data_IF_049573470599
#
_entry.id   IF_049573470599
#
_cell.length_a   1.000
_cell.length_b   1.000
_cell.length_c   1.000
_cell.angle_alpha   90.00
_cell.angle_beta   90.00
_cell.angle_gamma   90.00
#
_symmetry.space_group_name_H-M   'P 1'
#
loop_
_entity.id
_entity.type
_entity.pdbx_description
1 polymer ?
#
# COMPACT_ATOMS: atom_id res chain seq x y z
N UNK A 1 31.06 37.23 19.58
CA UNK A 1 30.63 38.15 18.83
C UNK A 1 30.51 36.83 17.73
N UNK A 2 29.69 36.40 17.03
CA UNK A 2 28.12 36.97 16.32
C UNK A 2 27.22 35.91 16.77
N UNK A 3 25.95 36.52 17.70
CA UNK A 3 24.91 35.36 17.52
C UNK A 3 23.86 35.64 15.73
N UNK A 4 23.54 34.63 15.69
CA UNK A 4 22.41 34.98 14.44
C UNK A 4 21.41 34.08 14.74
N UNK A 5 20.54 34.95 15.47
CA UNK A 5 19.22 34.43 15.37
C UNK A 5 18.37 33.59 14.31
N UNK A 6 17.83 32.41 14.85
CA UNK A 6 16.40 31.84 13.92
C UNK A 6 15.49 32.68 13.68
N UNK A 7 15.36 33.57 12.44
CA UNK A 7 14.48 33.97 12.21
C UNK A 7 13.60 33.64 11.07
N UNK A 8 12.17 32.41 11.79
CA UNK A 8 11.43 32.63 10.99
C UNK A 8 10.87 33.45 10.08
N UNK A 9 10.54 33.53 8.81
CA UNK A 9 9.78 34.33 8.26
C UNK A 9 8.33 34.22 8.50
N UNK A 10 7.98 35.44 9.59
CA UNK A 10 6.61 35.90 9.52
C UNK A 10 5.84 36.07 8.37
N UNK A 11 4.80 34.86 8.22
CA UNK A 11 3.96 35.19 7.05
C UNK A 11 3.67 36.50 6.81
N UNK A 12 3.62 36.86 5.40
CA UNK A 12 2.96 38.45 5.26
C UNK A 12 1.42 37.66 5.40
N UNK A 13 0.69 39.28 6.09
CA UNK A 13 -0.47 39.19 6.28
C UNK A 13 -1.84 38.10 5.22
N UNK A 14 -1.54 38.45 3.93
CA UNK A 14 -2.63 37.99 2.67
C UNK A 14 -1.88 36.40 2.46
N UNK A 15 -0.69 36.04 2.88
CA UNK A 15 -0.64 34.72 2.18
C UNK A 15 -1.01 33.46 3.14
N UNK A 16 -1.26 32.64 2.51
CA UNK A 16 -1.65 30.83 3.15
C UNK A 16 -0.47 30.18 3.32
N UNK A 17 0.21 29.78 4.52
CA UNK A 17 1.11 29.14 5.13
C UNK A 17 0.67 27.73 4.43
N UNK A 18 1.55 26.88 3.13
CA UNK A 18 1.24 25.32 3.26
C UNK A 18 3.03 24.68 4.22
N UNK A 19 2.73 23.73 4.70
CA UNK A 19 3.46 22.90 5.14
C UNK A 19 3.48 21.61 4.34
N UNK A 20 4.90 21.33 4.02
CA UNK A 20 4.72 19.87 2.95
C UNK A 20 5.71 19.23 3.63
N UNK A 21 5.48 18.10 4.30
CA UNK A 21 6.41 16.69 4.66
C UNK A 21 7.23 16.18 3.59
N UNK A 22 6.58 15.93 2.54
CA UNK A 22 7.12 14.87 1.21
C UNK A 22 7.43 15.92 0.21
N UNK A 23 8.13 15.98 -0.30
CA UNK A 23 8.70 16.21 -1.63
C UNK A 23 7.71 15.84 -2.93
N UNK A 24 6.61 16.89 -3.33
CA UNK A 24 5.77 16.73 -4.53
C UNK A 24 6.40 16.35 -5.74
N UNK A 25 7.73 16.72 -5.94
CA UNK A 25 8.63 16.83 -7.10
C UNK A 25 7.83 17.84 -8.19
N UNK A 26 7.62 17.64 -9.60
CA UNK A 26 7.21 18.19 -10.55
C UNK A 26 6.18 18.76 -10.23
N UNK A 27 5.46 18.52 -9.47
CA UNK A 27 3.76 19.18 -8.82
C UNK A 27 4.06 20.01 -7.87
N UNK A 28 5.25 20.59 -6.79
CA UNK A 28 5.88 21.43 -6.04
C UNK A 28 5.66 22.82 -6.37
N UNK A 29 5.92 22.60 -7.81
CA UNK A 29 5.93 24.32 -8.39
C UNK A 29 4.45 25.01 -8.37
N UNK A 30 3.21 23.87 -8.36
CA UNK A 30 1.49 24.10 -8.52
C UNK A 30 1.79 24.56 -7.30
N UNK A 31 2.49 24.72 -6.05
CA UNK A 31 2.29 25.55 -4.89
C UNK A 31 2.98 26.74 -4.95
N UNK A 32 4.54 26.35 -4.80
CA UNK A 32 6.06 27.56 -5.08
C UNK A 32 5.59 28.81 -5.95
N UNK A 33 4.96 28.86 -6.98
CA UNK A 33 5.01 29.71 -8.42
C UNK A 33 3.74 30.62 -7.79
N UNK A 34 2.87 30.06 -7.17
CA UNK A 34 1.53 31.17 -6.21
C UNK A 34 2.26 32.25 -5.44
N UNK A 35 1.62 33.72 -5.69
CA UNK A 35 2.06 34.80 -4.93
C UNK A 35 1.27 34.97 -3.63
N UNK A 36 0.09 34.09 -3.21
CA UNK A 36 -1.06 33.73 -1.71
C UNK A 36 -0.46 32.63 -1.09
N UNK A 37 0.71 31.97 -1.78
CA UNK A 37 1.31 30.87 -0.93
C UNK A 37 2.85 30.66 -0.45
N UNK A 38 3.07 30.79 0.98
CA UNK A 38 4.15 30.23 1.32
C UNK A 38 4.55 28.86 1.72
N UNK A 39 5.21 28.23 1.17
CA UNK A 39 5.50 26.74 0.64
C UNK A 39 6.10 26.49 1.59
N UNK A 40 6.29 25.73 2.70
CA UNK A 40 7.30 25.33 3.62
C UNK A 40 7.82 23.90 3.61
N UNK A 41 9.00 23.23 3.16
CA UNK A 41 9.08 22.44 2.55
C UNK A 41 10.13 21.58 3.51
N UNK A 42 9.89 20.82 4.43
CA UNK A 42 10.66 19.93 5.55
C UNK A 42 10.05 19.06 5.98
N UNK A 43 11.37 18.08 6.44
CA UNK A 43 11.37 16.69 6.88
C UNK A 43 10.32 16.40 7.94
N UNK A 44 9.67 15.18 8.33
CA UNK A 44 8.72 14.84 9.13
C UNK A 44 8.74 14.74 10.20
N UNK A 45 10.12 14.91 10.62
CA UNK A 45 10.50 14.77 11.98
C UNK A 45 10.24 16.49 12.36
N UNK A 46 10.33 17.29 11.70
CA UNK A 46 10.32 18.83 11.66
C UNK A 46 8.60 19.45 11.65
N UNK A 47 7.79 18.72 11.27
CA UNK A 47 6.37 18.80 10.85
C UNK A 47 5.86 19.96 11.67
N UNK A 48 6.06 19.35 13.30
CA UNK A 48 5.61 19.97 14.61
C UNK A 48 5.84 21.22 14.96
N UNK A 49 7.04 21.42 14.28
CA UNK A 49 7.65 22.84 14.61
C UNK A 49 7.17 23.52 13.23
N UNK A 50 6.93 23.27 12.63
CA UNK A 50 6.53 24.26 11.45
C UNK A 50 5.13 24.36 10.40
N UNK A 51 4.61 23.44 11.45
CA UNK A 51 2.62 23.56 11.02
C UNK A 51 2.45 24.50 12.02
N UNK A 52 2.57 24.90 13.26
CA UNK A 52 2.12 26.34 13.87
C UNK A 52 1.69 27.79 12.77
N UNK A 53 0.47 28.00 12.75
CA UNK A 53 -0.34 28.72 12.01
C UNK A 53 -0.70 28.34 10.45
N UNK A 54 -0.26 27.62 9.71
CA UNK A 54 -0.31 26.26 8.76
C UNK A 54 -1.82 26.52 8.13
N UNK A 55 -2.45 27.29 7.18
CA UNK A 55 -3.24 26.91 6.55
C UNK A 55 -3.13 25.53 6.00
N UNK A 56 -2.51 24.80 5.37
CA UNK A 56 -2.75 23.78 4.82
C UNK A 56 -1.74 22.66 5.07
N UNK A 57 -1.76 21.33 5.00
CA UNK A 57 -0.89 20.49 5.44
C UNK A 57 -0.44 19.60 4.41
N UNK A 58 0.55 18.96 4.15
CA UNK A 58 0.71 17.83 2.76
C UNK A 58 1.72 16.89 3.93
N UNK A 59 0.94 15.47 3.60
CA UNK A 59 1.53 14.86 4.51
C UNK A 59 2.11 13.57 3.41
N UNK A 60 2.60 12.38 3.71
CA UNK A 60 2.44 10.65 3.00
C UNK A 60 2.36 10.00 4.43
N UNK A 61 1.63 8.82 4.12
CA UNK A 61 1.53 7.53 4.97
C UNK A 61 2.30 7.14 6.00
N UNK A 62 3.18 7.33 6.51
CA UNK A 62 3.99 7.88 7.55
C UNK A 62 4.52 8.69 8.33
N UNK A 63 3.08 9.69 8.41
CA UNK A 63 3.52 10.93 8.86
C UNK A 63 1.89 10.84 9.77
N UNK A 64 2.13 10.29 10.70
CA UNK A 64 0.87 10.93 11.66
C UNK A 64 0.62 11.79 11.91
N UNK A 65 -0.73 11.90 12.09
CA UNK A 65 -1.78 13.36 12.09
C UNK A 65 -2.81 13.30 12.85
N UNK A 66 -2.63 13.76 14.26
CA UNK A 66 -3.56 13.19 15.44
C UNK A 66 -3.57 15.02 16.08
N UNK A 67 -4.37 15.10 16.89
CA UNK A 67 -4.62 16.23 18.02
C UNK A 67 -3.61 16.89 18.34
N UNK A 68 -1.97 16.21 18.56
CA UNK A 68 -0.83 17.17 19.10
C UNK A 68 -0.92 18.33 17.42
N UNK A 69 -0.46 17.35 16.25
CA UNK A 69 -0.63 18.10 15.11
C UNK A 69 -1.51 19.14 14.84
N UNK A 70 -2.83 19.50 14.98
CA UNK A 70 -3.78 19.79 14.63
C UNK A 70 -4.09 21.24 15.90
N UNK A 71 -3.72 20.83 17.58
CA UNK A 71 -3.45 21.97 18.28
C UNK A 71 -2.12 22.40 18.04
N UNK A 72 -1.32 22.36 17.42
CA UNK A 72 0.13 22.51 17.10
C UNK A 72 -0.24 23.89 15.79
N UNK A 73 -1.19 23.20 15.25
CA UNK A 73 -1.43 24.29 13.83
C UNK A 73 -2.10 25.57 14.21
N UNK A 74 -2.90 25.27 15.10
CA UNK A 74 -4.02 25.91 15.57
C UNK A 74 -4.96 26.33 14.66
N UNK A 75 -6.16 27.22 14.66
CA UNK A 75 -7.15 27.72 14.53
C UNK A 75 -7.05 27.87 12.62
N UNK A 76 -6.13 28.00 12.28
CA UNK A 76 -5.55 28.44 10.54
C UNK A 76 -5.70 27.38 9.84
N UNK A 77 -5.42 26.23 10.39
CA UNK A 77 -5.25 24.68 9.57
C UNK A 77 -6.94 24.56 8.64
N UNK A 78 -6.53 24.30 7.56
CA UNK A 78 -7.86 23.98 6.92
C UNK A 78 -8.36 22.65 6.18
N UNK A 79 -6.91 22.14 5.89
CA UNK A 79 -6.81 21.17 4.76
C UNK A 79 -5.52 20.00 5.32
N UNK A 80 -5.90 19.32 5.55
CA UNK A 80 -4.82 17.93 5.62
C UNK A 80 -4.95 17.29 3.95
N UNK A 81 -3.70 17.23 3.26
CA UNK A 81 -3.70 16.29 1.67
C UNK A 81 -2.62 15.40 1.94
N UNK A 82 -2.93 13.91 1.72
CA UNK A 82 -2.31 13.07 1.55
C UNK A 82 -1.95 12.38 0.23
N UNK A 83 -0.62 12.11 0.20
CA UNK A 83 -0.44 11.47 -1.26
C UNK A 83 -0.48 10.14 -1.15
N UNK A 84 -1.39 9.61 -1.06
CA UNK A 84 -1.83 8.02 -0.01
C UNK A 84 -3.66 7.77 -0.87
N UNK A 85 -3.67 6.69 -0.96
CA UNK A 85 -4.98 6.32 -0.60
C UNK A 85 -5.36 5.77 0.26
N UNK A 86 -4.47 4.97 1.49
CA UNK A 86 -5.20 4.93 3.33
C UNK A 86 -4.48 5.78 3.43
N UNK A 87 -5.69 6.70 4.69
CA UNK A 87 -5.48 7.46 5.40
C UNK A 87 -5.29 7.22 6.98
N UNK A 88 -4.81 5.84 7.27
CA UNK A 88 -5.33 5.36 8.80
C UNK A 88 -4.39 6.15 9.82
N UNK A 89 -3.04 6.94 9.67
CA UNK A 89 -2.37 8.09 9.97
C UNK A 89 -3.07 9.54 10.41
N UNK A 90 -4.57 9.51 9.77
CA UNK A 90 -4.62 10.59 10.26
C UNK A 90 -6.17 10.09 10.83
N UNK A 91 -6.07 10.97 12.39
CA UNK A 91 -6.48 10.96 12.81
C UNK A 91 -8.16 11.71 12.76
N UNK A 92 -9.19 11.22 11.87
CA UNK A 92 -10.70 11.43 11.37
C UNK A 92 -11.27 12.47 12.27
N UNK A 93 -11.52 11.61 13.26
CA UNK A 93 -12.06 12.44 14.25
C UNK A 93 -12.11 13.54 14.46
N UNK A 94 -11.00 14.09 14.84
CA UNK A 94 -9.94 15.25 15.00
C UNK A 94 -9.71 15.78 13.86
N UNK A 95 -10.32 16.01 13.14
CA UNK A 95 -10.27 16.91 11.30
C UNK A 95 -11.71 16.86 11.34
N UNK A 96 -12.57 16.13 11.88
CA UNK A 96 -14.05 16.84 11.73
C UNK A 96 -14.69 17.28 12.64
N UNK A 97 -13.56 17.32 13.67
CA UNK A 97 -14.13 18.05 15.52
C UNK A 97 -13.59 19.80 14.99
N UNK A 98 -12.56 19.97 14.22
CA UNK A 98 -11.49 21.37 13.72
C UNK A 98 -12.29 21.45 11.92
N UNK A 99 -13.19 21.06 11.78
CA UNK A 99 -13.84 21.61 9.75
C UNK A 99 -12.62 21.27 9.44
N UNK A 100 -11.65 20.70 9.51
CA UNK A 100 -10.79 20.18 8.65
C UNK A 100 -10.85 19.31 7.36
N UNK A 101 -10.72 19.78 6.28
CA UNK A 101 -10.81 18.56 5.12
C UNK A 101 -9.46 18.38 4.67
N UNK A 102 -10.24 16.84 4.79
CA UNK A 102 -9.47 15.28 4.15
C UNK A 102 -8.99 15.66 2.77
N UNK A 103 -8.18 15.69 2.08
CA UNK A 103 -7.99 15.06 0.74
C UNK A 103 -6.46 14.05 0.46
N UNK A 104 -7.02 13.10 -0.48
CA UNK A 104 -6.28 12.09 -0.65
C UNK A 104 -5.98 11.90 -1.89
N UNK A 105 -5.73 10.67 -2.54
CA UNK A 105 -5.50 10.06 -4.08
C UNK A 105 -5.73 8.88 -4.25
N UNK A 106 -7.28 8.58 -4.11
CA UNK A 106 -8.06 7.39 -5.00
C UNK A 106 -7.69 6.93 -6.28
N UNK A 107 -8.09 5.59 -6.53
CA UNK A 107 -8.24 5.12 -8.20
C UNK A 107 -7.45 5.64 -9.14
N UNK A 108 -6.37 6.34 -8.87
CA UNK A 108 -4.67 6.82 -9.51
C UNK A 108 -3.85 5.32 -9.10
N UNK A 109 -3.53 4.86 -7.92
CA UNK A 109 -2.38 3.71 -8.10
C UNK A 109 -2.95 2.40 -8.45
N UNK A 110 -3.95 2.16 -8.97
CA UNK A 110 -5.06 1.15 -9.23
C UNK A 110 -3.59 0.10 -9.79
N UNK A 111 -3.28 0.32 -11.01
CA UNK A 111 -2.91 -0.21 -11.91
C UNK A 111 -1.23 -0.53 -11.38
N UNK A 112 -0.12 0.32 -11.26
CA UNK A 112 0.76 0.25 -11.03
C UNK A 112 0.77 -0.77 -9.38
N UNK A 113 -0.06 -0.44 -8.49
CA UNK A 113 0.60 -1.52 -7.44
C UNK A 113 -0.41 -3.21 -7.63
N UNK A 114 -1.19 -3.06 -8.89
CA UNK A 114 -1.70 -4.46 -9.51
C UNK A 114 -0.56 -4.94 -10.02
N UNK A 115 0.17 -4.22 -10.83
CA UNK A 115 1.49 -4.67 -11.38
C UNK A 115 2.75 -5.05 -10.41
N UNK A 116 3.10 -4.71 -9.30
CA UNK A 116 4.04 -5.04 -8.74
C UNK A 116 3.49 -6.14 -7.64
N UNK A 117 1.99 -6.16 -7.27
CA UNK A 117 1.28 -7.25 -6.79
C UNK A 117 1.56 -8.65 -7.58
N UNK A 118 1.30 -8.67 -9.12
CA UNK A 118 2.06 -9.54 -10.19
C UNK A 118 3.69 -10.09 -9.94
N UNK A 119 4.23 -8.75 -9.97
CA UNK A 119 5.67 -8.59 -10.04
C UNK A 119 6.28 -9.60 -9.01
N UNK A 120 5.69 -9.26 -7.62
CA UNK A 120 6.04 -9.68 -6.21
C UNK A 120 5.72 -11.50 -6.07
N UNK A 121 4.53 -11.66 -7.30
CA UNK A 121 3.84 -13.15 -7.00
C UNK A 121 4.49 -14.10 -7.94
N UNK A 122 5.40 -13.55 -8.96
CA UNK A 122 6.83 -14.12 -9.86
C UNK A 122 8.12 -14.41 -8.99
N UNK A 123 7.89 -13.14 -8.29
CA UNK A 123 9.65 -13.50 -7.75
C UNK A 123 8.97 -14.19 -6.78
N UNK A 124 8.46 -14.02 -6.17
CA UNK A 124 8.08 -15.41 -4.46
C UNK A 124 8.28 -16.76 -5.03
N UNK A 125 6.96 -16.83 -6.15
CA UNK A 125 7.10 -18.35 -7.01
C UNK A 125 8.02 -18.64 -7.64
N UNK A 126 8.93 -17.47 -7.91
CA UNK A 126 10.32 -18.24 -8.76
C UNK A 126 11.57 -18.10 -8.09
N UNK A 127 11.38 -17.73 -6.98
CA UNK A 127 12.52 -17.72 -6.02
C UNK A 127 13.36 -16.72 -6.76
N UNK A 128 13.17 -15.37 -7.40
CA UNK A 128 14.41 -14.78 -7.94
C UNK A 128 14.89 -13.84 -6.86
N UNK A 129 14.28 -13.13 -5.89
CA UNK A 129 15.46 -13.15 -4.91
C UNK A 129 16.59 -13.29 -4.53
N UNK A 130 16.45 -14.85 -4.18
CA UNK A 130 17.33 -16.18 -3.72
C UNK A 130 18.26 -15.52 -5.00
N UNK A 131 17.94 -15.97 -6.19
CA UNK A 131 18.57 -16.04 -7.76
C UNK A 131 19.13 -14.73 -7.79
N UNK A 132 18.51 -13.90 -8.02
CA UNK A 132 19.33 -12.59 -7.47
C UNK A 132 20.70 -12.12 -6.60
N UNK A 133 20.33 -12.40 -5.76
CA UNK A 133 21.72 -12.55 -4.70
C UNK A 133 22.62 -13.24 -5.07
N UNK A 134 22.04 -14.68 -5.11
CA UNK A 134 23.33 -15.65 -5.89
C UNK A 134 24.21 -15.23 -6.71
N UNK A 135 23.68 -14.39 -7.56
CA UNK A 135 24.38 -13.69 -8.98
C UNK A 135 25.45 -12.47 -8.31
N UNK A 136 24.79 -11.30 -7.56
CA UNK A 136 25.12 -10.42 -6.70
C UNK A 136 26.21 -10.62 -5.71
N UNK A 137 26.20 -12.05 -5.19
CA UNK A 137 27.11 -12.68 -4.02
C UNK A 137 28.58 -13.25 -4.78
N UNK A 138 28.40 -12.87 -5.98
CA UNK A 138 29.14 -13.65 -7.07
C UNK A 138 29.64 -15.53 -7.12
N UNK A 139 28.42 -15.86 -6.76
CA UNK A 139 28.59 -17.77 -6.60
C UNK A 139 28.11 -17.76 -7.87
N UNK A 140 27.84 -17.38 -9.28
CA UNK A 140 27.06 -17.84 -10.30
C UNK A 140 28.53 -18.36 -11.29
N UNK A 141 29.76 -17.38 -10.98
CA UNK A 141 31.12 -18.10 -11.94
C UNK A 141 31.72 -19.68 -11.42
N UNK A 142 31.02 -20.00 -10.49
CA UNK A 142 31.42 -21.17 -10.10
C UNK A 142 30.23 -22.13 -10.17
N UNK A 143 28.56 -21.83 -10.10
CA UNK A 143 27.92 -22.68 -10.82
C UNK A 143 27.64 -23.20 -11.62
N UNK A 144 27.53 -24.66 -11.75
CA UNK A 144 27.06 -25.31 -13.12
C UNK A 144 25.17 -25.67 -13.08
N UNK A 145 25.04 -25.28 -14.32
CA UNK A 145 23.61 -25.23 -14.25
C UNK A 145 23.45 -26.74 -13.96
N UNK A 146 21.90 -27.35 -13.02
CA UNK A 146 21.12 -28.41 -12.89
C UNK A 146 19.77 -27.88 -13.40
N UNK A 147 19.08 -29.08 -13.42
CA UNK A 147 17.64 -29.16 -14.15
C UNK A 147 16.73 -28.62 -12.99
N UNK A 148 16.89 -28.81 -11.39
CA UNK A 148 16.31 -28.40 -10.50
C UNK A 148 16.81 -26.79 -9.52
N UNK A 149 17.88 -26.75 -10.30
CA UNK A 149 18.17 -25.40 -9.26
C UNK A 149 17.35 -23.95 -9.61
N UNK A 150 17.26 -23.90 -8.33
CA UNK A 150 16.16 -22.32 -8.40
C UNK A 150 14.87 -22.60 -8.79
N UNK A 151 14.33 -24.61 -9.32
CA UNK A 151 12.93 -24.29 -9.36
C UNK A 151 12.05 -24.08 -8.12
N UNK A 152 11.42 -23.23 -8.90
CA UNK A 152 10.16 -22.57 -7.80
C UNK A 152 8.28 -23.23 -8.60
N UNK A 153 7.62 -22.42 -7.73
CA UNK A 153 6.00 -22.85 -8.15
C UNK A 153 5.86 -21.50 -9.50
N UNK A 154 4.92 -23.05 -10.17
CA UNK A 154 4.46 -22.12 -11.29
C UNK A 154 3.59 -21.27 -11.22
N UNK A 155 2.92 -20.09 -11.73
CA UNK A 155 1.68 -19.69 -11.28
C UNK A 155 0.81 -20.18 -12.45
N UNK A 156 1.24 -20.09 -13.81
CA UNK A 156 0.04 -20.35 -14.38
C UNK A 156 -0.65 -21.88 -14.57
N UNK A 157 -1.47 -22.35 -15.19
CA UNK A 157 -1.84 -23.92 -15.35
C UNK A 157 -0.82 -24.30 -16.38
N UNK A 158 -0.45 -25.50 -15.88
CA UNK A 158 0.16 -26.51 -16.61
C UNK A 158 -0.86 -27.85 -17.02
N UNK A 159 -0.17 -28.97 -17.99
CA UNK A 159 -0.47 -29.76 -18.18
C UNK A 159 -0.48 -31.09 -16.53
N UNK A 160 0.24 -30.81 -15.46
CA UNK A 160 0.09 -31.10 -14.41
C UNK A 160 -0.56 -30.90 -13.52
N UNK A 161 -1.03 -29.64 -13.90
CA UNK A 161 -1.59 -28.29 -13.21
C UNK A 161 -2.89 -27.72 -14.01
N UNK A 162 -3.58 -28.20 -14.55
CA UNK A 162 -5.01 -27.67 -15.25
C UNK A 162 -5.93 -26.60 -14.65
N UNK A 163 -5.48 -26.49 -13.04
CA UNK A 163 -6.39 -25.58 -12.49
C UNK A 163 -5.42 -24.88 -11.83
N UNK A 164 -5.55 -23.68 -11.30
CA UNK A 164 -5.18 -22.38 -10.69
C UNK A 164 -6.11 -21.79 -9.86
N UNK A 165 -5.88 -21.08 -8.56
CA UNK A 165 -7.38 -20.50 -7.66
C UNK A 165 -6.18 -19.45 -7.18
N UNK A 166 -6.82 -18.51 -7.35
CA UNK A 166 -6.28 -17.18 -6.81
C UNK A 166 -7.38 -16.58 -5.71
N UNK A 167 -6.62 -16.54 -4.52
CA UNK A 167 -7.51 -15.95 -3.65
C UNK A 167 -7.17 -14.56 -3.31
N UNK A 168 -8.39 -13.49 -2.86
CA UNK A 168 -8.22 -12.34 -2.38
C UNK A 168 -8.69 -12.18 -0.72
N UNK A 169 -7.88 -11.61 -0.19
CA UNK A 169 -8.95 -10.42 1.30
C UNK A 169 -8.83 -8.87 0.63
N UNK A 170 -9.81 -9.05 0.85
CA UNK A 170 -9.76 -7.16 -0.28
C UNK A 170 -10.14 -7.85 -1.39
N UNK A 171 -11.33 -7.63 -1.66
CA UNK A 171 -11.65 -7.47 -3.13
C UNK A 171 -12.57 -6.36 -3.97
N UNK A 172 -11.73 -5.17 -3.88
CA UNK A 172 -11.48 -3.98 -4.67
C UNK A 172 -10.85 -3.67 -6.05
N UNK A 173 -10.86 -2.40 -6.09
CA UNK A 173 -10.59 -2.09 -7.52
C UNK A 173 -8.85 -2.89 -7.88
N UNK A 174 -8.25 -2.49 -7.17
CA UNK A 174 -7.02 -3.54 -7.34
C UNK A 174 -6.95 -5.22 -7.44
N UNK A 175 -7.42 -5.37 -6.62
CA UNK A 175 -7.96 -6.73 -6.68
C UNK A 175 -8.47 -7.44 -7.94
N UNK A 176 -9.53 -6.61 -8.72
CA UNK A 176 -9.48 -7.05 -9.93
C UNK A 176 -8.64 -6.71 -10.75
N UNK A 177 -8.05 -5.53 -11.03
CA UNK A 177 -6.93 -5.26 -11.66
C UNK A 177 -5.54 -6.29 -11.35
N UNK A 178 -5.32 -6.57 -10.27
CA UNK A 178 -4.49 -8.32 -10.31
C UNK A 178 -5.06 -9.16 -11.29
N UNK A 179 -6.39 -9.79 -10.98
CA UNK A 179 -7.14 -10.45 -11.30
C UNK A 179 -6.89 -10.77 -12.77
N UNK A 180 -7.54 -9.39 -13.84
CA UNK A 180 -7.65 -9.21 -15.17
C UNK A 180 -5.89 -9.62 -15.36
N UNK A 181 -4.83 -8.96 -15.02
CA UNK A 181 -3.47 -9.08 -14.87
C UNK A 181 -3.39 -10.92 -15.29
N UNK A 182 -3.83 -11.61 -14.24
CA UNK A 182 -3.72 -13.15 -14.22
C UNK A 182 -4.21 -13.81 -14.96
N UNK A 183 -5.64 -13.11 -15.60
CA UNK A 183 -6.21 -14.32 -16.68
C UNK A 183 -5.39 -14.68 -17.31
N UNK A 184 -4.16 -13.97 -18.32
CA UNK A 184 -3.77 -14.58 -19.06
C UNK A 184 -2.50 -15.49 -18.62
N UNK A 185 -2.38 -15.94 -17.32
CA UNK A 185 -1.52 -17.10 -16.74
C UNK A 185 -2.62 -18.01 -16.67
N UNK A 186 -4.13 -18.01 -16.93
CA UNK A 186 -4.82 -19.55 -17.47
C UNK A 186 -5.37 -19.11 -15.84
N UNK A 187 -5.63 -19.03 -14.81
CA UNK A 187 -5.94 -18.93 -13.81
C UNK A 187 -7.57 -19.34 -13.78
N UNK A 188 -7.99 -20.32 -13.31
CA UNK A 188 -9.23 -21.10 -13.44
C UNK A 188 -10.33 -20.25 -12.36
N UNK A 189 -9.80 -19.94 -11.52
CA UNK A 189 -10.57 -19.63 -10.03
C UNK A 189 -10.41 -18.50 -9.29
N UNK A 190 -11.38 -18.04 -8.91
CA UNK A 190 -11.22 -16.63 -7.99
C UNK A 190 -11.98 -16.96 -7.16
N UNK A 191 -11.81 -16.74 -5.80
CA UNK A 191 -11.80 -16.70 -4.57
C UNK A 191 -11.61 -15.67 -3.70
N UNK A 192 -12.70 -14.97 -2.79
CA UNK A 192 -12.35 -13.63 -1.70
C UNK A 192 -13.59 -13.68 -0.67
N UNK A 193 -12.89 -13.06 0.29
CA UNK A 193 -13.78 -13.25 1.57
C UNK A 193 -14.46 -11.76 1.15
N UNK A 194 -15.73 -11.52 1.08
CA UNK A 194 -16.47 -10.57 1.38
C UNK A 194 -16.45 -9.24 2.31
N UNK A 195 -16.61 -7.92 2.60
CA UNK A 195 -16.32 -7.14 3.67
C UNK A 195 -17.81 -7.22 4.10
N UNK A 196 -17.52 -7.15 5.69
CA UNK A 196 -18.69 -6.99 6.38
C UNK A 196 -19.80 -5.81 6.27
N UNK A 197 -20.89 -6.36 6.21
CA UNK A 197 -22.07 -5.90 5.54
C UNK A 197 -21.79 -5.20 3.91
N UNK A 198 -21.17 -5.63 2.62
CA UNK A 198 -21.24 -5.54 1.39
C UNK A 198 -22.69 -6.01 0.67
N UNK A 199 -22.86 -4.95 0.01
CA UNK A 199 -24.19 -5.52 -0.62
C UNK A 199 -23.86 -6.90 -1.91
N UNK A 200 -24.92 -7.07 -2.10
CA UNK A 200 -24.82 -8.56 -2.98
C UNK A 200 -23.99 -8.31 -4.63
N UNK A 201 -22.96 -9.20 -4.48
CA UNK A 201 -21.96 -8.90 -5.21
C UNK A 201 -21.89 -9.87 -6.62
N UNK A 202 -23.12 -10.62 -6.40
CA UNK A 202 -23.15 -11.45 -7.80
C UNK A 202 -23.37 -11.37 -9.24
N UNK A 203 -24.36 -9.86 -9.48
CA UNK A 203 -23.85 -9.47 -10.91
C UNK A 203 -22.51 -8.71 -11.48
N UNK A 204 -21.37 -8.63 -10.26
CA UNK A 204 -20.16 -8.04 -10.76
C UNK A 204 -19.08 -9.51 -10.65
N UNK A 205 -19.68 -10.32 -9.99
CA UNK A 205 -18.56 -11.66 -9.88
C UNK A 205 -19.17 -12.28 -11.01
N UNK A 206 -20.62 -12.26 -11.84
CA UNK A 206 -20.36 -13.19 -12.88
C UNK A 206 -19.90 -11.80 -14.37
N UNK A 207 -19.71 -10.69 -13.94
CA UNK A 207 -19.29 -10.10 -15.28
C UNK A 207 -17.55 -10.57 -15.15
N UNK A 208 -17.30 -10.43 -14.38
CA UNK A 208 -15.51 -10.84 -14.19
C UNK A 208 -15.14 -11.91 -14.79
N UNK A 209 -16.56 -12.77 -13.93
CA UNK A 209 -16.38 -14.32 -14.57
C UNK A 209 -16.29 -14.47 -16.17
N UNK A 210 -17.22 -13.93 -16.62
CA UNK A 210 -17.47 -13.70 -18.13
C UNK A 210 -16.24 -13.30 -18.63
N UNK A 211 -16.46 -11.90 -18.25
CA UNK A 211 -15.20 -11.51 -18.79
C UNK A 211 -13.90 -11.71 -18.64
N UNK A 212 -13.22 -12.86 -17.99
CA UNK A 212 -12.01 -13.18 -17.72
C UNK A 212 -11.98 -14.18 -18.04
N UNK A 213 -13.18 -15.18 -18.67
CA UNK A 213 -13.09 -16.38 -19.20
C UNK A 213 -12.94 -17.31 -17.69
N UNK A 214 -13.09 -16.84 -16.76
CA UNK A 214 -12.86 -18.21 -15.16
C UNK A 214 -13.96 -18.91 -15.01
N UNK A 215 -13.02 -20.22 -14.66
CA UNK A 215 -14.61 -20.76 -14.15
C UNK A 215 -15.33 -20.76 -13.24
N UNK A 216 -14.69 -19.99 -12.13
CA UNK A 216 -16.10 -19.49 -11.20
C UNK A 216 -15.25 -17.65 -10.25
N UNK A 217 -16.09 -17.36 -9.92
CA UNK A 217 -15.36 -16.37 -9.06
C UNK A 217 -16.70 -16.36 -7.66
N UNK A 218 -16.56 -16.58 -6.34
CA UNK A 218 -16.96 -16.34 -5.86
C UNK A 218 -16.45 -16.31 -4.18
N UNK A 219 -17.73 -16.07 -3.42
CA UNK A 219 -17.01 -15.60 -1.85
C UNK A 219 -17.26 -16.61 -1.47
N UNK A 220 -16.34 -16.99 -0.19
CA UNK A 220 -15.94 -17.89 0.24
C UNK A 220 -15.39 -17.42 2.03
N UNK A 221 -15.40 -18.12 2.69
CA UNK A 221 -15.21 -17.88 4.31
C UNK A 221 -13.36 -18.36 4.66
N UNK A 222 -12.67 -16.92 5.27
CA UNK A 222 -11.09 -17.48 5.48
C UNK A 222 -10.87 -18.88 5.85
N UNK A 223 -11.17 -19.94 5.97
CA UNK A 223 -10.40 -21.11 6.48
C UNK A 223 -10.44 -21.86 4.83
N UNK A 224 -11.84 -21.53 4.22
CA UNK A 224 -11.33 -21.84 2.64
C UNK A 224 -10.72 -21.16 1.77
N UNK A 225 -10.67 -19.54 2.38
CA UNK A 225 -9.66 -18.71 1.25
C UNK A 225 -8.22 -19.51 1.25
N UNK A 226 -7.98 -19.61 2.66
CA UNK A 226 -6.24 -20.39 2.78
C UNK A 226 -6.45 -21.80 2.60
N UNK A 227 -7.21 -22.48 2.64
CA UNK A 227 -7.18 -24.13 2.25
C UNK A 227 -7.05 -23.77 0.55
N UNK A 228 -7.75 -22.94 -0.36
CA UNK A 228 -8.26 -23.50 -1.73
C UNK A 228 -7.12 -22.30 -2.86
N UNK A 229 -6.67 -21.58 -1.82
CA UNK A 229 -5.40 -20.12 -2.57
C UNK A 229 -4.53 -20.96 -2.99
N UNK A 230 -4.23 -21.27 -4.00
CA UNK A 230 -2.35 -21.40 -4.59
C UNK A 230 -1.63 -20.00 -4.88
N UNK A 231 -2.22 -18.99 -5.02
CA UNK A 231 -1.67 -17.86 -4.46
C UNK A 231 -3.06 -16.76 -3.99
N UNK A 232 -2.69 -16.25 -2.51
CA UNK A 232 -3.46 -15.71 -2.15
C UNK A 232 -2.72 -14.27 -1.91
N UNK A 233 -3.89 -13.02 -2.56
CA UNK A 233 -3.38 -11.48 -2.49
C UNK A 233 -4.13 -10.76 -1.59
N UNK A 234 -3.10 -10.42 -0.57
CA UNK A 234 -3.42 -9.43 0.76
C UNK A 234 -4.01 -7.89 0.24
N UNK A 235 -4.97 -7.49 -0.10
CA UNK A 235 -5.36 -5.92 -0.21
C UNK A 235 -6.32 -5.39 0.45
N UNK A 236 -6.65 -6.11 1.58
CA UNK A 236 -7.60 -5.32 2.77
C UNK A 236 -6.83 -4.05 3.44
N UNK A 237 -7.70 -3.07 3.99
CA UNK A 237 -7.32 -2.21 4.12
C UNK A 237 -6.46 -2.51 6.08
N UNK A 238 -5.56 -1.58 6.53
CA UNK A 238 -5.21 -2.37 7.87
C UNK A 238 -6.46 -1.71 8.98
N UNK A 239 -6.32 -1.70 10.36
CA UNK A 239 -6.62 -1.74 11.16
C UNK A 239 -7.21 -2.50 11.70
N UNK A 240 -8.15 -2.46 13.19
CA UNK A 240 -8.11 -3.40 14.42
C UNK A 240 -8.39 -4.97 13.62
N UNK A 241 -9.95 -4.30 13.05
CA UNK A 241 -10.02 -5.35 12.51
C UNK A 241 -9.66 -6.47 11.41
N UNK A 242 -8.93 -5.86 10.80
CA UNK A 242 -7.47 -6.71 10.06
C UNK A 242 -6.46 -7.04 10.69
N UNK A 243 -5.80 -6.71 11.97
CA UNK A 243 -4.35 -7.08 12.83
C UNK A 243 -4.45 -8.17 12.71
N UNK A 244 -3.46 -8.67 12.08
CA UNK A 244 -3.09 -10.35 12.14
C UNK A 244 -4.32 -11.72 12.24
N UNK A 245 -4.93 -11.14 11.20
CA UNK A 245 -6.01 -11.81 10.38
C UNK A 245 -5.23 -13.15 9.86
N UNK A 246 -3.84 -12.69 9.46
CA UNK A 246 -3.08 -13.95 8.62
C UNK A 246 -1.90 -14.62 9.89
N UNK A 247 -2.79 -14.99 10.95
CA UNK A 247 -1.63 -15.61 11.97
C UNK A 247 -1.39 -17.01 12.04
N UNK A 248 -0.65 -17.89 12.60
CA UNK A 248 0.28 -18.91 12.47
C UNK A 248 -1.02 -20.27 12.21
N UNK A 249 -2.48 -19.90 13.31
CA UNK A 249 -3.81 -20.63 12.50
C UNK A 249 -3.89 -20.89 11.04
N UNK A 250 -4.09 -19.76 10.34
CA UNK A 250 -4.38 -19.72 8.88
C UNK A 250 -3.50 -20.23 8.19
N UNK A 251 -2.17 -19.61 8.33
CA UNK A 251 -1.23 -20.28 7.81
C UNK A 251 -0.82 -21.81 7.49
N UNK A 252 -1.03 -22.32 8.79
CA UNK A 252 -1.27 -23.94 8.36
C UNK A 252 -2.29 -24.40 7.79
N UNK A 253 -3.24 -23.72 7.74
CA UNK A 253 -4.37 -24.35 6.77
C UNK A 253 -3.67 -23.91 5.44
N UNK A 254 -2.96 -23.15 4.53
CA UNK A 254 -2.02 -22.88 3.29
C UNK A 254 -1.92 -24.17 3.05
N UNK A 255 -1.75 -24.78 1.82
CA UNK A 255 -0.95 -25.46 1.33
C UNK A 255 1.12 -25.42 1.20
N UNK A 256 1.43 -26.23 1.26
CA UNK A 256 2.74 -25.97 0.82
C UNK A 256 3.20 -25.42 -0.52
N UNK A 257 2.47 -25.38 -1.28
CA UNK A 257 2.76 -25.16 -2.82
C UNK A 257 2.05 -23.42 -2.90
N UNK A 258 1.13 -22.76 -1.67
CA UNK A 258 0.69 -21.97 -2.26
C UNK A 258 1.45 -20.69 -2.13
N UNK A 259 1.19 -19.22 -2.66
CA UNK A 259 2.37 -18.32 -2.49
C UNK A 259 1.11 -16.89 -1.79
N UNK A 260 2.31 -16.90 -0.68
CA UNK A 260 1.45 -15.52 0.01
C UNK A 260 2.14 -14.04 -0.60
N UNK A 261 1.07 -12.98 -0.85
CA UNK A 261 1.50 -11.50 -1.32
C UNK A 261 1.17 -10.16 -0.89
N UNK A 262 1.47 -9.44 0.03
CA UNK A 262 1.20 -8.77 1.05
C UNK A 262 1.22 -6.93 -0.35
N UNK A 263 0.27 -6.40 -0.57
CA UNK A 263 0.47 -5.05 -1.22
C UNK A 263 -0.21 -3.81 -0.55
N UNK A 264 -0.96 -5.07 0.44
CA UNK A 264 -2.19 -3.95 1.13
C UNK A 264 -1.41 -3.45 2.49
N UNK A 265 -1.79 -3.83 3.72
CA UNK A 265 -1.00 -3.50 5.01
C UNK A 265 -0.06 -4.68 5.89
N UNK A 266 0.80 -4.24 6.15
CA UNK A 266 1.84 -5.07 6.97
C UNK A 266 0.93 -5.48 7.88
N UNK A 267 0.86 -5.16 8.73
CA UNK A 267 0.22 -5.53 10.37
C UNK A 267 -1.09 -6.04 10.18
N UNK A 268 -1.78 -6.88 8.84
CA UNK A 268 -2.78 -7.48 8.38
C UNK A 268 -2.24 -9.56 8.26
N UNK A 269 -0.52 -9.14 8.46
CA UNK A 269 0.25 -10.49 8.50
C UNK A 269 1.11 -10.54 9.77
N UNK A 270 0.58 -11.81 10.74
CA UNK A 270 2.03 -11.95 11.87
C UNK A 270 3.28 -12.40 10.94
N UNK A 271 4.31 -11.08 11.29
CA UNK A 271 5.46 -11.23 10.41
C UNK A 271 6.25 -12.49 11.21
N UNK A 272 5.92 -13.21 12.59
CA UNK A 272 6.66 -13.88 13.40
C UNK A 272 6.07 -15.24 12.53
N UNK A 273 4.69 -15.27 12.50
CA UNK A 273 4.25 -16.61 12.04
C UNK A 273 4.39 -16.55 10.68
N UNK A 274 4.41 -16.04 9.81
CA UNK A 274 4.94 -15.76 8.46
C UNK A 274 6.42 -16.32 7.71
N UNK A 275 7.20 -15.65 9.51
CA UNK A 275 8.57 -16.66 8.92
C UNK A 275 8.51 -17.82 9.51
N UNK A 276 8.48 -17.96 10.20
CA UNK A 276 8.18 -19.43 10.62
C UNK A 276 7.72 -20.16 10.09
N UNK A 277 5.79 -20.22 8.95
CA UNK A 277 5.22 -21.00 7.72
C UNK A 277 6.75 -21.05 6.73
N UNK A 278 7.23 -19.91 6.65
CA UNK A 278 8.47 -20.19 5.03
C UNK A 278 9.69 -21.28 5.22
N UNK A 279 9.85 -21.22 7.26
CA UNK A 279 11.02 -21.70 7.55
C UNK A 279 10.81 -23.33 7.72
N UNK A 280 9.16 -23.45 7.97
CA UNK A 280 8.43 -24.73 8.18
C UNK A 280 7.80 -25.30 7.08
N UNK A 281 7.87 -24.54 6.13
CA UNK A 281 7.37 -25.12 4.96
C UNK A 281 6.19 -25.41 4.49
N UNK A 282 5.51 -24.77 5.80
CA UNK A 282 3.72 -24.96 5.18
C UNK A 282 3.58 -24.28 3.87
N UNK A 283 4.09 -23.66 4.34
CA UNK A 283 3.85 -22.52 2.34
C UNK A 283 5.04 -22.47 1.36
N UNK A 284 4.74 -22.01 0.18
CA UNK A 284 5.72 -22.02 -0.82
C UNK A 284 6.89 -20.92 -0.31
N UNK A 285 6.16 -19.84 -0.16
CA UNK A 285 7.13 -18.38 -0.68
C UNK A 285 5.89 -17.61 -0.25
N UNK A 286 6.72 -15.75 0.28
CA UNK A 286 6.01 -14.61 0.06
C UNK A 286 6.44 -13.60 -0.77
N UNK A 287 5.81 -12.53 -1.12
CA UNK A 287 5.91 -11.09 -1.60
C UNK A 287 5.33 -10.12 -1.21
N UNK A 288 6.04 -9.54 0.02
CA UNK A 288 6.01 -8.47 0.80
C UNK A 288 6.21 -6.95 -0.15
N UNK A 289 5.47 -6.33 -0.19
CA UNK A 289 5.53 -5.02 -0.20
C UNK A 289 5.42 -3.94 0.91
N UNK A 290 4.83 -4.64 1.50
CA UNK A 290 4.28 -4.60 2.85
C UNK A 290 4.85 -5.05 4.04
N UNK A 291 5.16 -4.82 5.44
CA UNK A 291 5.52 -5.31 6.08
C UNK A 291 5.36 -5.01 7.92
N UNK A 292 4.57 -5.77 8.72
CA UNK A 292 4.44 -4.99 10.22
C UNK A 292 5.76 -4.40 10.53
N UNK A 293 5.65 -3.67 11.35
CA UNK A 293 6.60 -2.42 11.68
C UNK A 293 7.37 -1.58 11.08
N UNK A 294 6.90 -1.38 9.76
CA UNK A 294 7.94 -0.19 8.73
C UNK A 294 7.67 0.74 9.58
N UNK A 295 8.61 1.52 9.31
CA UNK A 295 10.29 1.31 8.18
C UNK A 295 11.21 0.45 9.05
N UNK A 296 11.25 0.13 10.25
CA UNK A 296 12.18 -0.87 11.37
C UNK A 296 12.40 -1.98 10.05
N UNK A 297 12.16 -2.56 9.19
CA UNK A 297 12.87 -3.68 8.47
C UNK A 297 14.04 -4.01 8.16
N UNK A 298 15.09 -4.35 8.60
CA UNK A 298 16.39 -4.39 8.36
C UNK A 298 16.56 -5.42 7.71
N UNK A 299 18.18 -5.86 7.60
CA UNK A 299 18.86 -7.12 7.15
C UNK A 299 18.49 -8.22 7.90
N UNK A 300 18.57 -8.34 9.55
CA UNK A 300 18.10 -8.96 10.77
C UNK A 300 16.48 -9.36 10.59
N UNK A 301 16.05 -8.67 10.27
CA UNK A 301 14.74 -9.23 10.02
C UNK A 301 14.13 -10.21 9.42
N UNK A 302 13.46 -11.30 10.58
CA UNK A 302 13.08 -12.38 9.74
C UNK A 302 12.53 -13.13 8.46
N UNK A 303 12.26 -12.11 8.29
CA UNK A 303 11.13 -12.41 6.50
C UNK A 303 12.64 -11.82 5.98
N UNK A 304 13.18 -10.85 5.97
CA UNK A 304 13.90 -10.50 5.43
C UNK A 304 15.41 -11.46 4.88
N UNK A 305 15.66 -12.24 5.77
CA UNK A 305 17.22 -13.36 6.07
C UNK A 305 16.12 -14.87 5.12
N UNK A 306 14.72 -14.81 4.91
CA UNK A 306 14.31 -15.95 4.49
C UNK A 306 14.57 -15.77 2.93
N UNK A 307 15.10 -16.69 2.29
CA UNK A 307 15.05 -17.13 0.99
C UNK A 307 14.18 -17.11 0.35
N UNK A 308 13.13 -17.19 0.69
CA UNK A 308 11.81 -17.80 -0.40
C UNK A 308 10.88 -16.65 -0.04
N UNK A 309 11.39 -15.61 0.65
CA UNK A 309 10.67 -14.26 0.82
C UNK A 309 11.19 -13.33 0.18
N UNK A 310 10.37 -12.50 -0.48
CA UNK A 310 11.06 -11.22 -1.20
C UNK A 310 9.80 -9.75 -0.39
N UNK A 311 11.20 -8.64 0.09
CA UNK A 311 10.41 -7.55 0.82
C UNK A 311 10.73 -6.37 -0.35
N UNK A 312 10.22 -6.27 -0.34
CA UNK A 312 10.37 -4.45 -1.01
C UNK A 312 9.62 -2.95 -0.12
N UNK A 313 10.20 -2.47 -0.10
CA UNK A 313 9.95 -0.89 0.37
C UNK A 313 8.91 -0.12 0.42
N UNK A 314 8.07 -1.21 0.10
CA UNK A 314 6.52 0.16 0.22
C UNK A 314 6.29 0.78 -1.15
N UNK A 315 6.69 -0.23 -2.45
CA UNK A 315 6.94 0.72 -3.53
C UNK A 315 5.44 0.55 -4.37
N UNK A 316 4.84 -0.03 -3.82
CA UNK A 316 3.42 -0.95 -4.70
C UNK A 316 2.51 0.71 -5.64
N UNK A 317 2.68 1.89 -5.06
CA UNK A 317 2.55 2.75 -5.93
C UNK A 317 3.36 3.62 -6.91
N UNK A 318 4.70 2.82 -7.15
CA UNK A 318 6.30 3.81 -7.53
C UNK A 318 6.18 3.55 -9.40
N UNK A 319 5.34 3.79 -9.62
CA UNK A 319 5.37 4.19 -10.93
C UNK A 319 5.93 5.79 -11.10
N UNK A 320 6.49 6.07 -12.02
CA UNK A 320 6.79 7.75 -12.51
C UNK A 320 5.28 8.55 -12.50
N UNK A 321 4.60 7.93 -13.20
CA UNK A 321 3.42 8.15 -14.00
C UNK A 321 2.34 8.52 -12.80
N UNK A 322 2.11 6.90 -12.44
CA UNK A 322 1.07 7.60 -10.72
C UNK A 322 1.76 8.33 -10.13
N UNK A 323 3.01 8.55 -9.80
CA UNK A 323 3.30 9.24 -8.68
C UNK A 323 3.30 10.83 -9.15
N UNK A 324 3.70 11.35 -9.96
CA UNK A 324 3.31 12.47 -11.05
C UNK A 324 1.39 13.18 -10.42
N UNK A 325 1.01 12.04 -11.38
CA UNK A 325 -0.58 12.20 -10.72
C UNK A 325 -1.53 12.30 -9.54
N UNK A 326 -0.60 11.55 -8.55
CA UNK A 326 -0.93 11.62 -7.42
C UNK A 326 -0.53 13.04 -6.72
N UNK A 327 0.56 13.40 -7.04
CA UNK A 327 1.63 14.71 -6.28
C UNK A 327 0.16 16.04 -6.89
N UNK A 328 0.42 15.68 -8.14
CA UNK A 328 -0.95 16.68 -8.80
C UNK A 328 -1.76 17.40 -8.35
N UNK A 329 -2.99 15.60 -7.69
CA UNK A 329 -4.07 16.09 -6.88
C UNK A 329 -3.47 16.17 -5.82
N UNK A 330 -2.99 15.88 -5.18
CA UNK A 330 -2.29 16.19 -3.56
C UNK A 330 -2.03 18.15 -3.74
N UNK A 331 -1.37 18.71 -4.63
CA UNK A 331 -1.42 19.54 -4.45
C UNK A 331 -2.48 20.95 -4.98
N UNK A 332 -3.50 19.85 -5.84
CA UNK A 332 -4.43 20.48 -6.24
C UNK A 332 -5.63 20.45 -5.03
N UNK A 333 -5.53 19.26 -3.96
CA UNK A 333 -6.21 19.72 -2.86
C UNK A 333 -6.24 20.38 -1.90
N UNK A 334 -4.59 20.45 -1.55
CA UNK A 334 -4.40 21.68 -0.41
C UNK A 334 -4.74 22.94 -1.02
N UNK A 335 -4.31 23.05 -2.22
CA UNK A 335 -4.46 24.37 -2.83
C UNK A 335 -5.55 24.96 -2.57
N UNK A 336 -7.11 23.72 -3.26
CA UNK A 336 -8.44 24.00 -3.21
C UNK A 336 -9.01 24.49 -0.86
N UNK A 337 -8.36 23.61 -0.55
CA UNK A 337 -8.68 23.81 0.98
C UNK A 337 -8.55 24.90 1.62
N UNK A 338 -6.72 25.33 1.29
CA UNK A 338 -6.44 26.85 1.74
C UNK A 338 -7.33 27.66 0.68
N UNK A 339 -7.90 28.15 -0.20
CA UNK A 339 -8.41 29.16 -0.79
C UNK A 339 -9.83 28.64 0.07
N UNK A 340 -10.52 28.10 0.67
CA UNK A 340 -11.85 28.06 0.99
C UNK A 340 -12.88 27.06 -0.44
N UNK A 341 -11.79 26.14 -0.93
CA UNK A 341 -13.03 25.92 -2.42
C UNK A 341 -13.39 24.29 -1.85
N UNK A 342 -13.95 23.72 -2.71
CA UNK A 342 -14.54 22.14 -2.43
C UNK A 342 -13.05 21.47 -3.11
N UNK A 343 -12.49 20.38 -2.61
CA UNK A 343 -11.22 19.54 -2.64
C UNK A 343 -11.70 18.68 -4.17
N UNK A 344 -10.83 18.91 -4.97
CA UNK A 344 -11.17 17.93 -5.61
C UNK A 344 -11.54 16.23 -5.98
N UNK A 345 -10.45 16.23 -4.54
CA UNK A 345 -11.07 15.04 -3.90
C UNK A 345 -10.63 14.89 -2.40
N UNK A 346 -11.83 15.24 -2.08
CA UNK A 346 -11.94 15.10 0.03
C UNK A 346 -12.68 13.84 0.05
N UNK A 347 -12.40 13.56 1.53
CA UNK A 347 -12.86 12.48 1.86
C UNK A 347 -14.53 13.44 2.68
N UNK A 348 -15.39 12.21 2.67
CA UNK A 348 -16.94 12.60 2.93
C UNK A 348 -17.21 12.13 4.01
N UNK A 349 -17.10 13.07 5.77
CA UNK A 349 -17.17 12.55 6.78
C UNK A 349 -18.18 11.49 6.96
N UNK A 350 -19.67 12.40 6.23
CA UNK A 350 -20.95 11.73 6.96
C UNK A 350 -21.00 9.83 6.47
N UNK A 351 -19.86 9.79 5.36
CA UNK A 351 -19.92 8.07 5.66
C UNK A 351 -18.90 7.34 6.76
N UNK A 352 -18.39 8.11 7.41
CA UNK A 352 -17.17 7.63 8.51
C UNK A 352 -17.80 7.56 9.28
N UNK A 353 -19.24 7.60 10.20
CA UNK A 353 -19.84 7.96 10.81
C UNK A 353 -20.76 7.18 11.30
#
# INVERSE_FOLDING_TARGET
MSSTANSSPLTSPNRHKIVVCTDLGPALPLLTERHDIDVFLVQFAWMLQNVVGASGLVVCFQDIVDREVVDAAGPNLRVVSTISVGYEHITLEVMADHGIQVGYTPDILTDAVADSAVMLALMASRRAGQSYTFVKDNQWPTFHWTPFAFCGSQISTTSFSPTRTVGFLGFGRIAHAVLQRLSAFGITHCIYTPRPGAPDQAARDENLRSHLNLVSVAQVDLQTLARKSDVLFLLAPGGEATRHLIDEAFLRLMRPTSVLVNNGRGSVVDSTALAKALKEGWIWGAGLDVVDEEPQVGPEHPLVKEPKCVVLPHIGSAALETREEMARLTARNVLAGVLGERLPVGLDYSRLI
#
